data_IF_597745551601
#
_entry.id   IF_597745551601
#
_cell.length_a   1.000
_cell.length_b   1.000
_cell.length_c   1.000
_cell.angle_alpha   90.00
_cell.angle_beta   90.00
_cell.angle_gamma   90.00
#
_symmetry.space_group_name_H-M   'P 1'
#
loop_
_entity.id
_entity.type
_entity.pdbx_description
1 polymer ?
#
# COMPACT_ATOMS: atom_id res chain seq x y z
N UNK A 1 -37.54 6.43 6.78
CA UNK A 1 -36.99 7.48 6.68
C UNK A 1 -37.47 7.41 5.52
N UNK A 2 -38.56 9.17 5.59
CA UNK A 2 -39.03 10.31 4.55
C UNK A 2 -37.80 10.60 3.60
N UNK A 3 -38.11 10.66 2.21
CA UNK A 3 -37.16 11.61 1.42
C UNK A 3 -36.67 12.53 2.01
N UNK A 4 -37.13 13.71 2.50
CA UNK A 4 -36.73 14.61 2.96
C UNK A 4 -36.52 14.86 3.91
N UNK A 5 -36.48 13.66 5.07
CA UNK A 5 -35.30 13.93 6.04
C UNK A 5 -33.83 13.44 5.15
N UNK A 6 -33.58 12.13 4.37
CA UNK A 6 -32.56 11.98 4.58
C UNK A 6 -31.74 13.22 3.27
N UNK A 7 -32.93 14.18 2.62
CA UNK A 7 -32.24 15.35 1.91
C UNK A 7 -31.50 15.88 2.62
N UNK A 8 -32.40 16.39 3.88
CA UNK A 8 -31.73 17.50 4.77
C UNK A 8 -30.45 16.83 5.76
N UNK A 9 -30.40 15.59 6.18
CA UNK A 9 -29.09 14.62 6.39
C UNK A 9 -28.02 15.00 5.07
N UNK A 10 -28.69 14.74 4.04
CA UNK A 10 -27.25 14.79 3.26
C UNK A 10 -26.72 16.14 2.79
N UNK A 11 -27.55 17.13 3.23
CA UNK A 11 -27.49 18.94 3.14
C UNK A 11 -26.64 19.21 4.37
N UNK A 12 -26.60 18.69 5.11
CA UNK A 12 -26.29 18.81 6.58
C UNK A 12 -24.90 18.17 7.28
N UNK A 13 -24.44 17.24 6.25
CA UNK A 13 -23.41 16.18 6.41
C UNK A 13 -22.14 16.90 5.68
N UNK A 14 -20.93 17.22 6.07
CA UNK A 14 -19.85 17.21 5.75
C UNK A 14 -19.94 16.55 4.11
N UNK A 15 -18.93 17.54 3.47
CA UNK A 15 -18.21 16.64 1.85
C UNK A 15 -17.10 15.88 2.35
N UNK A 16 -17.21 14.78 1.65
CA UNK A 16 -16.12 13.83 1.74
C UNK A 16 -15.21 14.37 1.49
N UNK A 17 -14.13 14.54 2.23
CA UNK A 17 -12.36 14.72 1.86
C UNK A 17 -11.76 13.48 1.79
N UNK A 18 -10.79 13.17 0.68
CA UNK A 18 -9.98 12.34 0.13
C UNK A 18 -9.26 11.77 1.34
N UNK A 19 -8.60 10.89 1.41
CA UNK A 19 -7.46 10.56 2.86
C UNK A 19 -5.87 10.72 1.87
N UNK A 20 -5.86 10.14 0.44
CA UNK A 20 -5.10 10.77 -0.21
C UNK A 20 -5.23 10.96 -1.96
N UNK A 21 -4.95 12.60 -1.80
CA UNK A 21 -5.74 13.03 -3.29
C UNK A 21 -5.10 11.90 -4.41
N UNK A 22 -6.15 11.52 -5.24
CA UNK A 22 -5.79 11.04 -6.72
C UNK A 22 -4.61 11.36 -7.30
N UNK A 23 -4.24 12.81 -7.60
CA UNK A 23 -3.38 13.26 -8.09
C UNK A 23 -1.80 13.16 -7.48
N UNK A 24 -2.00 12.26 -5.88
CA UNK A 24 -0.87 12.53 -5.29
C UNK A 24 -0.20 10.99 -5.23
N UNK A 25 -1.34 9.90 -5.74
CA UNK A 25 -1.43 8.39 -5.49
C UNK A 25 -0.23 7.89 -6.48
N UNK A 26 0.09 8.41 -7.49
CA UNK A 26 1.08 7.48 -8.39
C UNK A 26 2.53 8.10 -7.71
N UNK A 27 2.87 9.33 -7.33
CA UNK A 27 3.91 9.54 -6.55
C UNK A 27 4.05 8.44 -5.18
N UNK A 28 3.20 8.06 -4.67
CA UNK A 28 2.91 7.47 -3.66
C UNK A 28 3.06 6.14 -3.67
N UNK A 29 2.42 5.64 -4.55
CA UNK A 29 2.71 4.10 -5.72
C UNK A 29 4.14 3.79 -5.87
N UNK A 30 4.46 5.20 -6.61
CA UNK A 30 6.01 4.93 -7.21
C UNK A 30 6.78 5.00 -5.81
N UNK A 31 7.30 5.49 -4.85
CA UNK A 31 8.05 5.35 -3.88
C UNK A 31 7.84 3.51 -2.97
N UNK A 32 6.23 3.69 -2.94
CA UNK A 32 6.34 2.24 -2.55
C UNK A 32 6.74 1.37 -3.10
N UNK A 33 6.59 1.23 -4.69
CA UNK A 33 7.13 0.13 -5.49
C UNK A 33 9.19 0.05 -5.48
N UNK A 34 9.82 1.08 -5.11
CA UNK A 34 10.93 1.13 -5.05
C UNK A 34 11.57 0.95 -3.58
N UNK A 35 10.74 1.18 -2.94
CA UNK A 35 10.78 0.68 -1.59
C UNK A 35 10.50 -1.27 -1.39
N UNK A 36 9.19 -1.57 -2.08
CA UNK A 36 9.05 -2.73 -2.45
C UNK A 36 10.29 -3.68 -2.92
N UNK A 37 10.71 -3.61 -4.21
CA UNK A 37 11.69 -3.61 -4.82
C UNK A 37 12.88 -3.68 -4.09
N UNK A 38 13.60 -2.64 -3.29
CA UNK A 38 14.66 -3.16 -2.21
C UNK A 38 14.68 -4.18 -1.27
N UNK A 39 13.21 -3.89 -0.40
CA UNK A 39 13.05 -5.23 0.94
C UNK A 39 13.36 -6.27 0.13
N UNK A 40 12.39 -6.76 -0.88
CA UNK A 40 12.79 -7.98 -1.87
C UNK A 40 13.49 -8.55 -2.18
N UNK A 41 14.51 -7.25 -2.78
CA UNK A 41 16.13 -7.68 -3.18
C UNK A 41 16.67 -7.71 -2.01
N UNK A 42 16.73 -7.33 -1.24
CA UNK A 42 17.57 -7.91 0.31
C UNK A 42 17.26 -9.52 0.79
N UNK A 43 15.76 -9.20 0.49
CA UNK A 43 14.95 -10.78 1.25
C UNK A 43 15.62 -11.77 0.04
N UNK A 44 15.86 -11.65 -1.12
CA UNK A 44 16.39 -13.08 -1.88
C UNK A 44 17.84 -13.05 -1.42
N UNK A 45 18.55 -11.95 -1.11
CA UNK A 45 19.83 -11.46 -1.01
C UNK A 45 20.33 -12.72 0.62
N UNK A 46 19.57 -12.25 1.45
CA UNK A 46 19.01 -13.24 2.75
C UNK A 46 19.13 -14.35 2.71
N UNK A 47 18.17 -15.03 1.57
CA UNK A 47 18.07 -16.18 0.92
C UNK A 47 19.18 -17.38 0.95
N UNK A 48 19.55 -16.52 -0.25
CA UNK A 48 20.78 -17.29 -1.03
C UNK A 48 22.37 -16.65 -0.39
N UNK A 49 22.29 -16.34 1.26
CA UNK A 49 23.52 -16.31 1.96
C UNK A 49 24.18 -17.32 2.31
N UNK A 50 24.98 -17.60 2.88
CA UNK A 50 26.04 -18.67 3.34
C UNK A 50 25.35 -18.87 5.23
N UNK A 51 24.19 -17.58 5.81
CA UNK A 51 24.52 -17.96 6.56
C UNK A 51 23.27 -18.75 7.21
N UNK A 52 23.58 -19.17 8.68
CA UNK A 52 22.84 -20.50 9.57
C UNK A 52 21.55 -20.09 9.65
N UNK A 53 20.75 -21.28 9.32
CA UNK A 53 19.10 -21.19 9.26
C UNK A 53 18.19 -20.85 9.89
N UNK A 54 18.65 -20.24 11.11
CA UNK A 54 17.83 -19.19 12.41
C UNK A 54 18.18 -18.14 11.73
N UNK A 55 19.25 -17.24 12.01
CA UNK A 55 19.18 -16.08 11.86
C UNK A 55 18.75 -15.80 10.14
N UNK A 56 19.17 -16.55 9.40
CA UNK A 56 18.67 -16.58 8.15
C UNK A 56 16.64 -16.27 8.01
N UNK A 57 16.39 -17.34 8.46
CA UNK A 57 14.80 -17.28 8.35
C UNK A 57 14.36 -15.95 9.22
N UNK A 58 14.69 -15.58 10.25
CA UNK A 58 14.20 -14.36 10.80
C UNK A 58 14.31 -13.18 9.99
N UNK A 59 15.60 -12.84 9.67
CA UNK A 59 15.83 -11.47 8.94
C UNK A 59 15.21 -11.99 7.22
N UNK A 60 15.04 -12.53 6.63
CA UNK A 60 13.96 -13.03 5.98
C UNK A 60 12.89 -13.14 5.77
N UNK A 61 11.99 -13.57 7.09
CA UNK A 61 10.58 -13.10 7.40
C UNK A 61 10.39 -11.74 7.54
N UNK A 62 10.97 -11.52 8.18
CA UNK A 62 11.14 -9.52 8.04
C UNK A 62 11.52 -8.83 7.40
N UNK A 63 12.48 -9.04 6.35
CA UNK A 63 12.08 -8.40 5.13
C UNK A 63 10.92 -8.50 4.08
N UNK A 64 10.78 -9.69 3.93
CA UNK A 64 10.15 -10.26 3.07
C UNK A 64 8.07 -9.46 3.45
N UNK A 65 8.10 -9.48 5.19
CA UNK A 65 7.35 -8.81 5.70
C UNK A 65 7.21 -7.26 5.12
N UNK A 66 7.97 -6.40 5.05
CA UNK A 66 8.47 -5.44 4.81
C UNK A 66 8.05 -5.06 3.21
N UNK A 67 8.51 -6.03 2.43
CA UNK A 67 8.30 -6.36 1.20
C UNK A 67 7.09 -6.08 0.67
N UNK A 68 6.51 -7.40 1.22
CA UNK A 68 5.22 -7.47 1.14
C UNK A 68 3.76 -6.40 1.13
N UNK A 69 4.32 -5.88 2.26
CA UNK A 69 3.75 -4.52 2.79
C UNK A 69 3.77 -3.39 2.08
N UNK A 70 4.89 -2.78 1.48
CA UNK A 70 5.03 -2.03 0.43
C UNK A 70 4.36 -1.95 -0.90
N UNK A 71 4.23 -4.03 -1.42
CA UNK A 71 4.46 -4.22 -2.61
C UNK A 71 2.27 -3.93 -2.54
N UNK A 72 1.73 -4.28 -1.31
CA UNK A 72 0.10 -4.32 -1.74
C UNK A 72 0.11 -2.26 -1.54
N UNK A 73 0.68 -1.31 -1.40
CA UNK A 73 0.25 -0.11 -1.05
C UNK A 73 1.07 0.10 -1.91
N UNK A 74 1.76 0.22 -3.49
CA UNK A 74 1.97 0.42 -4.41
C UNK A 74 1.22 -0.39 -5.41
N UNK A 75 0.87 -1.33 -4.65
CA UNK A 75 -0.42 -2.13 -5.97
C UNK A 75 -1.65 -1.00 -6.14
N UNK A 76 -2.10 -0.59 -4.67
CA UNK A 76 -3.85 -0.47 -4.71
C UNK A 76 -3.13 1.29 -5.17
N UNK A 77 -2.20 1.61 -5.03
CA UNK A 77 -1.56 3.51 -5.65
C UNK A 77 -1.63 3.40 -7.32
N UNK A 78 -0.94 2.37 -7.73
CA UNK A 78 -0.78 2.37 -8.48
C UNK A 78 -1.91 1.99 -9.52
N UNK A 79 -2.76 0.85 -9.35
CA UNK A 79 -3.98 0.64 -9.61
C UNK A 79 -5.32 1.72 -9.57
N UNK A 80 -4.96 2.54 -9.02
CA UNK A 80 -5.87 3.48 -8.91
C UNK A 80 -5.60 4.85 -9.71
N UNK A 81 -4.42 4.99 -9.85
CA UNK A 81 -3.30 5.70 -10.95
C UNK A 81 -3.77 5.30 -12.50
N UNK A 82 -3.98 4.11 -12.67
CA UNK A 82 -4.46 3.41 -13.84
C UNK A 82 -5.93 3.60 -14.41
N UNK A 83 -6.72 4.46 -13.16
CA UNK A 83 -7.85 4.29 -13.38
C UNK A 83 -9.03 3.01 -13.50
N UNK A 84 -8.34 1.96 -12.82
CA UNK A 84 -9.37 1.11 -12.52
C UNK A 84 -9.87 0.99 -11.26
N UNK A 85 -9.58 1.87 -10.53
CA UNK A 85 -10.25 2.01 -8.60
C UNK A 85 -10.05 0.86 -8.12
N UNK A 86 -9.84 0.90 -6.95
CA UNK A 86 -10.39 -0.18 -6.28
C UNK A 86 -11.51 -0.08 -5.38
#
# INVERSE_FOLDING_TARGET
MGFANLFNDYNAAQVYQDVIPLIEQPRYGFFALVLAILFLSMSIGVAFSARSIVPKFFLFTILSLFASLFCGIATVFISNSFGVYV
#
